data_IF_778429682498
#
_entry.id   IF_778429682498
#
_cell.length_a   1.000
_cell.length_b   1.000
_cell.length_c   1.000
_cell.angle_alpha   90.00
_cell.angle_beta   90.00
_cell.angle_gamma   90.00
#
_symmetry.space_group_name_H-M   'P 1'
#
loop_
_entity.id
_entity.type
_entity.pdbx_description
1 polymer ?
#
# COMPACT_ATOMS: atom_id res chain seq x y z
N UNK A 1 9.20 -9.44 14.88
CA UNK A 1 8.84 -7.97 14.40
C UNK A 1 7.31 -7.41 15.35
N UNK A 2 6.62 -8.44 15.63
CA UNK A 2 5.12 -8.05 15.80
C UNK A 2 4.95 -7.32 17.39
N UNK A 3 6.06 -6.60 17.81
CA UNK A 3 6.39 -6.62 18.73
C UNK A 3 5.95 -5.20 19.51
N UNK A 4 6.77 -4.40 18.35
CA UNK A 4 6.91 -3.28 17.98
C UNK A 4 5.70 -2.42 17.42
N UNK A 5 4.67 -2.36 16.32
CA UNK A 5 3.56 -2.49 16.01
C UNK A 5 2.55 -2.75 17.52
N UNK A 6 2.19 -3.48 17.89
CA UNK A 6 1.63 -3.80 19.08
C UNK A 6 1.71 -2.99 19.78
N UNK A 7 3.27 -2.30 20.93
CA UNK A 7 3.34 -2.07 21.36
C UNK A 7 2.96 -0.04 21.30
N UNK A 8 3.24 0.07 20.25
CA UNK A 8 2.48 1.37 19.30
C UNK A 8 1.25 1.65 19.40
N UNK A 9 0.27 0.47 19.46
CA UNK A 9 -1.03 0.73 19.59
C UNK A 9 -1.75 0.53 20.78
N UNK A 10 -0.95 -0.18 21.49
CA UNK A 10 -1.48 0.41 23.29
C UNK A 10 -1.19 1.32 23.65
N UNK A 11 -2.27 1.92 23.94
CA UNK A 11 -2.75 3.37 24.67
C UNK A 11 -3.48 4.50 23.61
N UNK A 12 -3.82 3.63 22.38
CA UNK A 12 -4.93 4.29 21.55
C UNK A 12 -6.46 4.44 21.98
N UNK A 13 -7.62 4.12 22.17
CA UNK A 13 -8.53 4.07 22.52
C UNK A 13 -9.35 3.44 21.64
N UNK A 14 -9.07 3.57 20.73
CA UNK A 14 -9.88 3.05 19.45
C UNK A 14 -8.95 3.60 18.23
N UNK A 15 -8.19 2.67 17.60
CA UNK A 15 -7.44 2.71 16.83
C UNK A 15 -8.08 2.48 15.20
N UNK A 16 -8.32 3.18 14.62
CA UNK A 16 -8.83 3.60 13.51
C UNK A 16 -7.66 2.82 12.09
N UNK A 17 -7.32 2.18 12.69
CA UNK A 17 -5.95 1.73 11.83
C UNK A 17 -6.78 0.06 11.07
N UNK A 18 -6.12 -0.31 10.14
CA UNK A 18 -6.47 -1.66 9.57
C UNK A 18 -4.74 -2.11 9.35
N UNK A 19 -3.89 -2.61 10.06
CA UNK A 19 -2.89 -2.97 8.95
C UNK A 19 -3.19 -4.36 9.06
N UNK A 20 -2.09 -4.88 7.78
CA UNK A 20 -1.95 -5.94 6.84
C UNK A 20 -0.46 -6.35 6.54
N UNK A 21 -0.32 -7.02 7.17
CA UNK A 21 1.23 -8.42 6.59
C UNK A 21 1.40 -9.68 6.91
N UNK A 22 0.87 -9.51 5.10
CA UNK A 22 1.05 -10.84 4.25
C UNK A 22 1.64 -10.90 2.98
N UNK A 23 0.58 -11.86 2.00
CA UNK A 23 0.19 -11.61 0.89
C UNK A 23 -0.79 -10.16 0.55
N UNK A 24 -0.40 -10.08 -1.03
CA UNK A 24 -1.19 -9.16 -1.81
C UNK A 24 -1.27 -9.13 -3.29
N UNK A 25 -2.12 -9.08 -4.16
CA UNK A 25 -2.18 -8.71 -5.52
C UNK A 25 -2.44 -7.37 -5.88
N UNK A 26 -2.67 -6.60 -7.23
CA UNK A 26 -2.98 -6.00 -7.51
C UNK A 26 -4.62 -5.59 -6.77
N UNK A 27 -5.38 -6.36 -6.75
CA UNK A 27 -6.94 -6.88 -6.01
C UNK A 27 -7.45 -7.16 -5.19
N UNK A 28 -6.52 -8.03 -3.94
CA UNK A 28 -6.60 -8.80 -2.74
C UNK A 28 -5.67 -8.48 -2.12
N UNK A 29 -5.99 -8.51 -0.70
CA UNK A 29 -5.18 -8.82 0.44
C UNK A 29 -5.73 -10.38 0.93
N UNK A 30 -4.77 -10.91 0.58
CA UNK A 30 -4.72 -12.67 1.16
C UNK A 30 -4.68 -12.72 2.38
N UNK A 31 -6.18 -14.06 3.05
CA UNK A 31 -5.45 -14.49 4.43
C UNK A 31 -4.49 -15.49 4.25
N UNK A 32 -4.22 -16.25 5.06
CA UNK A 32 -2.94 -17.81 5.44
C UNK A 32 -3.83 -18.50 5.04
N UNK A 33 -5.13 -19.02 4.53
CA UNK A 33 -5.74 -20.10 3.98
C UNK A 33 -5.78 -19.77 2.22
N UNK A 34 -4.85 -18.75 1.72
CA UNK A 34 -4.70 -18.19 0.36
C UNK A 34 -6.00 -17.73 0.08
N UNK A 35 -7.47 -17.49 0.70
CA UNK A 35 -8.79 -16.61 0.12
C UNK A 35 -8.26 -15.28 0.38
N UNK A 36 -8.95 -14.61 -0.65
CA UNK A 36 -8.72 -12.94 -0.14
C UNK A 36 -9.50 -12.55 0.70
N UNK A 37 -9.23 -12.00 1.73
CA UNK A 37 -9.58 -11.17 3.54
C UNK A 37 -10.38 -9.94 2.60
N UNK A 38 -9.49 -9.33 1.72
CA UNK A 38 -9.97 -8.01 1.64
C UNK A 38 -10.17 -7.85 -0.10
N UNK A 39 -10.92 -7.70 -0.67
CA UNK A 39 -10.60 -7.17 -2.20
C UNK A 39 -11.45 -5.92 -2.75
N UNK A 40 -12.13 -6.09 -3.72
CA UNK A 40 -12.54 -4.94 -4.22
C UNK A 40 -14.08 -4.96 -3.97
N UNK A 41 -14.57 -6.09 -3.44
CA UNK A 41 -16.57 -6.59 -3.20
C UNK A 41 -16.34 -6.03 -2.02
N UNK A 42 -15.44 -6.02 -1.20
CA UNK A 42 -15.56 -6.01 0.44
C UNK A 42 -14.66 -4.55 0.97
N UNK A 43 -13.77 -3.99 0.15
CA UNK A 43 -12.99 -3.06 0.52
C UNK A 43 -14.11 -1.61 1.23
N UNK A 44 -14.76 -1.46 1.24
CA UNK A 44 -16.00 -0.46 1.93
C UNK A 44 -16.05 -0.66 3.32
N UNK A 45 -15.77 -2.18 3.89
CA UNK A 45 -15.61 -2.12 5.44
C UNK A 45 -14.67 -1.75 5.93
N UNK A 46 -13.47 -1.45 5.39
CA UNK A 46 -12.50 -0.56 5.92
C UNK A 46 -12.79 1.20 5.50
N UNK A 47 -13.77 1.38 5.64
CA UNK A 47 -14.66 3.27 5.32
C UNK A 47 -14.03 3.57 6.57
N UNK A 48 -13.56 5.07 6.68
CA UNK A 48 -13.17 5.48 7.76
C UNK A 48 -11.66 5.72 8.63
N UNK A 49 -11.27 4.28 7.79
CA UNK A 49 -9.74 3.60 8.38
C UNK A 49 -8.67 4.33 7.90
N UNK A 50 -7.29 4.18 8.56
CA UNK A 50 -6.49 4.64 8.00
C UNK A 50 -5.65 2.97 7.55
N UNK A 51 -5.31 2.56 6.37
CA UNK A 51 -4.85 1.42 5.71
C UNK A 51 -3.69 1.45 5.91
N UNK A 52 -2.77 1.00 6.60
CA UNK A 52 -1.21 -0.21 5.97
C UNK A 52 -0.89 -1.31 5.51
N UNK A 53 -0.39 -1.33 4.50
CA UNK A 53 -0.37 -2.71 3.81
C UNK A 53 1.32 -2.96 3.36
N UNK A 54 1.27 -3.65 4.18
CA UNK A 54 3.18 -4.06 3.92
C UNK A 54 2.72 -5.75 3.15
N UNK A 55 2.39 -5.68 1.93
CA UNK A 55 2.23 -6.36 0.76
C UNK A 55 2.33 -6.13 -0.32
N UNK A 56 2.49 -6.86 -1.18
CA UNK A 56 2.84 -6.75 -2.75
C UNK A 56 1.58 -6.53 -3.22
N UNK A 57 2.12 -4.96 -4.56
CA UNK A 57 0.96 -4.92 -5.48
C UNK A 57 -0.38 -4.25 -5.08
N UNK A 58 -0.66 -4.67 -3.34
CA UNK A 58 -2.18 -3.78 -3.68
C UNK A 58 -2.12 -2.73 -3.55
N UNK A 59 -1.17 -1.95 -3.30
CA UNK A 59 -1.30 0.00 -3.56
C UNK A 59 -1.65 0.08 -5.23
N UNK A 60 -1.60 -0.70 -6.13
CA UNK A 60 -1.85 -0.31 -7.59
C UNK A 60 -3.01 -0.54 -7.83
N UNK A 61 -4.04 -1.85 -7.32
CA UNK A 61 -5.36 -1.96 -7.84
C UNK A 61 -6.17 -1.34 -6.31
N UNK A 62 -5.86 -2.03 -5.71
CA UNK A 62 -6.70 -1.87 -4.13
C UNK A 62 -6.56 -0.53 -3.45
N UNK A 63 -5.26 0.15 -3.32
CA UNK A 63 -5.14 1.73 -2.62
C UNK A 63 -6.04 2.57 -3.66
N UNK A 64 -5.53 2.43 -5.22
CA UNK A 64 -6.06 3.19 -6.35
C UNK A 64 -7.79 3.11 -6.06
N UNK A 65 -8.42 2.23 -5.82
CA UNK A 65 -9.57 2.29 -5.13
C UNK A 65 -10.38 2.79 -3.84
N UNK A 66 -9.28 2.39 -2.58
CA UNK A 66 -9.14 2.84 -1.76
C UNK A 66 -10.45 4.03 -1.30
N UNK A 67 -10.02 5.12 -1.31
CA UNK A 67 -10.54 6.40 -1.54
C UNK A 67 -12.18 6.63 -1.56
N UNK A 68 -12.15 6.26 -2.65
CA UNK A 68 -13.54 6.22 -3.51
C UNK A 68 -14.89 5.02 -2.64
N UNK A 69 -14.20 4.49 -1.48
CA UNK A 69 -14.85 3.79 -0.92
C UNK A 69 -14.98 4.02 0.30
N UNK A 70 -14.56 5.25 0.42
CA UNK A 70 -14.23 6.22 2.20
C UNK A 70 -13.40 5.54 3.29
N UNK A 71 -11.97 5.41 2.51
CA UNK A 71 -10.79 4.91 3.29
C UNK A 71 -9.88 5.93 3.64
N UNK A 72 -9.87 6.59 4.71
CA UNK A 72 -9.18 7.94 4.81
C UNK A 72 -8.18 8.39 4.26
N UNK A 73 -7.01 6.90 4.34
CA UNK A 73 -5.55 6.74 3.43
C UNK A 73 -5.44 5.41 3.36
N UNK A 74 -4.66 5.10 1.94
CA UNK A 74 -4.32 3.77 1.96
C UNK A 74 -2.76 3.95 1.31
N UNK A 75 -1.55 3.29 2.28
CA UNK A 75 -0.58 3.09 2.28
C UNK A 75 -0.50 1.81 1.87
N UNK A 76 0.43 1.38 0.30
CA UNK A 76 1.02 -0.04 -0.09
C UNK A 76 1.66 0.30 -0.91
N UNK A 77 2.55 -1.11 -1.73
CA UNK A 77 3.27 -1.36 -2.65
C UNK A 77 2.77 -1.47 -3.88
N UNK A 78 3.24 -0.78 -5.24
CA UNK A 78 2.46 -0.45 -6.13
C UNK A 78 3.26 -2.06 -7.28
N UNK A 79 4.51 -2.48 -6.47
CA UNK A 79 4.60 -3.70 -7.43
C UNK A 79 5.59 -4.75 -5.94
N UNK A 80 5.96 -5.78 -6.60
CA UNK A 80 6.69 -6.63 -5.43
C UNK A 80 7.66 -6.42 -4.04
N UNK A 81 7.43 -6.50 -3.16
CA UNK A 81 8.36 -5.91 -2.16
C UNK A 81 8.68 -7.37 -2.09
N UNK A 82 10.64 -6.55 -1.98
CA UNK A 82 11.18 -7.85 -1.56
C UNK A 82 12.04 -7.61 0.07
N UNK A 83 12.62 -8.44 0.23
CA UNK A 83 14.01 -8.24 1.50
C UNK A 83 14.46 -9.42 0.96
N UNK A 84 15.89 -9.21 1.53
CA UNK A 84 17.00 -10.23 2.21
C UNK A 84 16.62 -10.79 3.76
N UNK A 85 17.13 -12.10 4.39
CA UNK A 85 17.38 -12.73 5.59
C UNK A 85 18.26 -11.51 6.23
N UNK A 86 19.50 -11.72 5.59
CA UNK A 86 20.70 -10.70 6.31
C UNK A 86 20.63 -9.44 6.33
N UNK A 87 19.37 -8.94 5.89
CA UNK A 87 19.54 -7.32 6.71
C UNK A 87 17.39 -7.34 7.09
N UNK A 88 17.28 -8.73 7.75
CA UNK A 88 15.53 -8.43 8.06
C UNK A 88 15.27 -7.47 9.45
N UNK A 89 16.30 -7.18 10.04
CA UNK A 89 15.91 -6.12 10.85
C UNK A 89 15.83 -4.88 10.81
N UNK A 90 17.00 -4.06 9.09
CA UNK A 90 16.95 -2.97 8.81
C UNK A 90 15.49 -3.15 7.77
N UNK A 91 15.06 -4.01 7.37
CA UNK A 91 13.75 -4.22 6.40
C UNK A 91 12.96 -4.14 7.43
N UNK A 92 12.82 -4.29 8.55
CA UNK A 92 11.83 -4.81 9.78
C UNK A 92 11.49 -3.60 10.51
N UNK A 93 12.97 -2.71 10.40
CA UNK A 93 12.80 -1.01 11.11
C UNK A 93 11.70 -0.18 9.98
N UNK A 94 12.39 -0.28 8.42
CA UNK A 94 11.83 0.60 7.54
C UNK A 94 10.42 0.62 7.22
N UNK A 95 10.23 -1.11 7.44
CA UNK A 95 8.44 -1.58 6.91
C UNK A 95 7.56 -0.89 8.08
N UNK A 96 8.22 -0.79 9.21
CA UNK A 96 7.43 -0.58 10.64
C UNK A 96 7.19 1.06 11.03
N UNK A 97 8.44 1.78 10.04
CA UNK A 97 8.53 3.11 10.54
C UNK A 97 7.53 3.70 10.54
N UNK A 98 6.99 4.33 9.24
CA UNK A 98 5.66 4.96 8.97
C UNK A 98 4.42 4.50 9.82
N UNK A 99 4.11 3.74 9.60
CA UNK A 99 3.28 3.28 10.88
C UNK A 99 3.51 3.78 12.28
N UNK A 100 4.30 3.38 12.81
CA UNK A 100 4.76 3.94 14.08
C UNK A 100 4.46 5.35 14.21
N UNK A 101 5.41 6.31 13.20
CA UNK A 101 5.45 7.67 13.14
C UNK A 101 4.15 8.48 12.82
N UNK A 102 3.68 7.51 12.41
CA UNK A 102 2.39 8.09 12.39
C UNK A 102 1.28 8.25 13.53
N UNK A 103 1.10 6.81 14.49
CA UNK A 103 0.56 6.37 15.50
C UNK A 103 1.24 7.80 16.49
N UNK A 104 2.39 7.36 17.12
CA UNK A 104 3.30 7.87 17.93
C UNK A 104 2.54 9.80 17.74
N UNK A 105 2.79 10.17 16.66
CA UNK A 105 2.20 11.90 16.90
C UNK A 105 1.16 12.09 16.26
N UNK A 106 0.21 11.02 15.97
CA UNK A 106 -1.38 11.33 15.58
C UNK A 106 -1.48 11.80 14.21
N UNK A 107 -0.14 11.68 13.62
CA UNK A 107 -0.04 12.44 12.03
C UNK A 107 -1.11 11.51 10.80
N UNK A 108 -1.05 11.84 9.57
CA UNK A 108 -1.29 11.31 8.79
C UNK A 108 -0.09 10.52 7.59
N UNK A 109 -0.70 9.03 7.51
CA UNK A 109 0.59 8.23 6.47
C UNK A 109 1.32 9.37 5.41
N UNK A 110 0.21 10.35 4.70
CA UNK A 110 0.46 11.38 3.63
C UNK A 110 1.37 11.93 4.06
N UNK A 111 1.20 12.50 5.49
CA UNK A 111 2.21 13.17 6.34
C UNK A 111 4.07 12.64 6.64
N UNK A 112 3.81 11.20 6.61
CA UNK A 112 5.22 10.85 7.53
C UNK A 112 5.84 9.60 6.09
N UNK A 113 5.08 9.99 4.90
CA UNK A 113 5.30 8.71 3.98
C UNK A 113 7.04 9.05 2.93
N UNK A 114 6.85 10.36 2.67
CA UNK A 114 8.77 11.06 2.45
C UNK A 114 9.23 10.74 3.49
N UNK A 115 9.09 11.00 4.71
CA UNK A 115 10.05 10.73 5.54
C UNK A 115 10.43 9.48 5.94
N UNK A 116 9.40 8.37 5.70
CA UNK A 116 10.13 6.69 5.57
C UNK A 116 10.58 6.76 4.59
N UNK A 117 10.30 7.14 3.15
CA UNK A 117 11.39 6.71 1.85
C UNK A 117 12.35 6.96 2.44
N UNK A 118 12.87 8.46 2.58
CA UNK A 118 14.07 8.84 2.71
C UNK A 118 15.07 8.14 3.82
N UNK A 119 14.45 7.74 5.02
CA UNK A 119 14.73 6.31 5.82
C UNK A 119 15.21 5.29 5.04
N UNK A 120 14.61 4.68 4.03
CA UNK A 120 14.74 4.02 3.69
C UNK A 120 16.02 3.97 2.88
N UNK A 121 15.74 5.06 2.22
CA UNK A 121 17.32 5.54 1.55
C UNK A 121 18.45 5.41 2.27
N UNK A 122 18.41 5.89 3.34
CA UNK A 122 19.56 6.18 3.57
C UNK A 122 20.00 4.65 4.66
N UNK A 123 19.18 3.80 4.97
CA UNK A 123 19.32 2.51 5.53
C UNK A 123 20.13 1.94 4.59
N UNK A 124 19.59 1.75 3.03
CA UNK A 124 19.96 1.04 1.88
C UNK A 124 21.66 1.71 1.31
N UNK A 125 21.93 3.17 1.69
CA UNK A 125 23.04 3.42 1.97
C UNK A 125 24.04 2.83 2.77
N UNK A 126 23.70 2.99 3.85
CA UNK A 126 24.51 2.24 5.12
C UNK A 126 24.61 0.64 4.22
N UNK A 127 23.81 0.09 4.37
CA UNK A 127 23.67 -1.39 3.27
C UNK A 127 25.25 -1.20 2.22
N UNK A 128 24.83 -1.13 1.58
CA UNK A 128 25.38 -0.49 0.26
C UNK A 128 27.22 -0.27 1.02
N UNK A 129 27.29 0.60 1.88
CA UNK A 129 28.80 0.81 2.49
C UNK A 129 28.95 -0.59 3.23
N UNK A 130 28.61 -1.56 3.60
CA UNK A 130 28.47 -2.69 4.27
C UNK A 130 29.26 -3.58 3.14
N UNK A 131 28.59 -3.72 2.20
CA UNK A 131 28.75 -4.60 1.18
C UNK A 131 27.80 -5.36 0.71
N UNK A 132 26.48 -5.00 1.36
CA UNK A 132 24.81 -5.88 1.03
C UNK A 132 24.00 -5.10 0.00
N UNK A 133 24.61 -5.55 -0.78
CA UNK A 133 24.75 -5.08 -2.62
C UNK A 133 23.02 -5.14 -2.55
N UNK A 134 22.91 -6.74 -2.37
CA UNK A 134 21.39 -7.01 -2.65
C UNK A 134 20.33 -6.56 -1.83
N UNK A 135 20.43 -6.01 -0.47
CA UNK A 135 19.75 -5.71 0.30
C UNK A 135 19.41 -4.54 0.07
N UNK A 136 20.58 -3.58 0.27
CA UNK A 136 20.41 -2.02 -0.67
C UNK A 136 19.45 -2.06 -1.47
N UNK A 137 19.63 -2.80 -2.79
CA UNK A 137 19.12 -2.42 -3.87
C UNK A 137 17.75 -2.86 -3.69
N UNK A 138 17.28 -3.85 -2.62
CA UNK A 138 15.79 -4.29 -2.76
C UNK A 138 15.02 -3.52 -1.94
N UNK A 139 15.97 -3.00 -0.68
CA UNK A 139 15.46 -1.56 0.02
C UNK A 139 15.04 -0.34 -0.99
N UNK A 140 15.79 -0.23 -1.50
CA UNK A 140 15.60 1.45 -2.74
C UNK A 140 14.59 0.82 -3.39
N UNK A 141 14.45 -0.21 -3.89
CA UNK A 141 13.28 -0.79 -5.18
C UNK A 141 12.06 -0.55 -4.40
N UNK A 142 11.89 -1.01 -3.01
CA UNK A 142 10.76 -1.15 -2.12
C UNK A 142 9.90 0.26 -1.70
N UNK A 143 11.14 0.82 -1.52
CA UNK A 143 11.05 2.42 -1.43
C UNK A 143 10.42 3.29 -2.52
N UNK A 144 11.14 3.38 -4.10
CA UNK A 144 10.51 3.44 -5.00
C UNK A 144 8.85 3.11 -5.13
N UNK A 145 8.62 1.86 -4.74
CA UNK A 145 7.29 1.71 -5.28
C UNK A 145 6.04 1.75 -4.36
N UNK A 146 6.68 2.27 -3.25
CA UNK A 146 5.72 2.92 -2.13
C UNK A 146 4.88 3.83 -2.40
N UNK A 147 3.78 4.08 -2.01
CA UNK A 147 2.46 4.74 -2.29
C UNK A 147 1.77 5.05 -1.00
N UNK A 148 1.29 6.48 -1.34
CA UNK A 148 -0.01 6.75 -0.55
C UNK A 148 -1.20 7.51 -1.08
N UNK A 149 -2.38 7.08 -1.18
CA UNK A 149 -3.89 7.47 -1.55
C UNK A 149 -4.16 7.88 -0.13
N UNK A 150 -4.85 9.36 -1.16
CA UNK A 150 -5.71 10.26 -0.13
C UNK A 150 -6.55 11.00 -0.51
N UNK A 151 -7.48 11.36 -0.10
CA UNK A 151 -8.07 12.63 -1.03
C UNK A 151 -7.33 13.89 -1.13
N UNK A 152 -7.80 14.37 -2.81
CA UNK A 152 -6.89 15.20 -2.96
C UNK A 152 -5.24 14.87 -3.25
N UNK A 153 -5.12 13.61 -3.16
CA UNK A 153 -4.06 13.05 -3.30
C UNK A 153 -3.68 13.22 -4.68
N UNK A 154 -1.99 12.00 -4.57
CA UNK A 154 -1.89 11.96 -6.39
C UNK A 154 -2.73 10.57 -7.25
N UNK A 155 -2.96 11.48 -8.22
CA UNK A 155 -3.99 10.07 -9.05
C UNK A 155 -3.48 8.55 -9.03
N UNK A 156 -3.77 7.50 -9.26
CA UNK A 156 -3.20 6.05 -9.32
C UNK A 156 -2.51 6.50 -10.81
N UNK A 157 -1.80 5.25 -11.22
CA UNK A 157 -0.57 5.33 -12.25
C UNK A 157 -1.75 5.06 -13.09
N UNK A 158 -1.84 5.79 -14.50
CA UNK A 158 -2.53 5.57 -15.85
C UNK A 158 -2.48 4.34 -16.04
N UNK A 159 -3.51 3.86 -16.57
CA UNK A 159 -4.10 2.72 -17.06
C UNK A 159 -3.08 2.39 -18.44
N UNK A 160 -2.58 1.10 -18.78
CA UNK A 160 -1.88 0.49 -19.64
C UNK A 160 -2.87 0.28 -20.79
N UNK A 161 -3.86 0.02 -20.54
CA UNK A 161 -4.95 -0.60 -21.88
C UNK A 161 -5.28 0.88 -22.68
N UNK A 162 -5.21 1.06 -23.93
CA UNK A 162 -5.41 2.04 -24.51
C UNK A 162 -6.65 2.43 -24.64
N UNK A 163 -8.30 1.27 -24.24
CA UNK A 163 -9.29 1.98 -23.90
C UNK A 163 -9.33 2.36 -22.76
N UNK A 164 -8.83 2.00 -21.63
CA UNK A 164 -8.85 2.57 -20.33
C UNK A 164 -8.27 4.05 -20.52
N UNK A 165 -7.19 4.23 -21.34
CA UNK A 165 -6.64 5.00 -21.56
C UNK A 165 -7.82 6.56 -22.30
N UNK A 166 -8.42 6.21 -22.65
CA UNK A 166 -8.85 6.55 -24.18
C UNK A 166 -10.08 7.14 -22.98
N UNK A 167 -10.72 6.33 -22.22
CA UNK A 167 -12.11 6.21 -21.28
C UNK A 167 -11.54 7.14 -19.85
N UNK A 168 -10.04 7.41 -19.53
CA UNK A 168 -9.72 8.26 -18.93
C UNK A 168 -9.50 9.24 -19.18
N UNK A 169 -8.99 9.83 -20.68
CA UNK A 169 -9.17 11.16 -21.16
C UNK A 169 -10.54 11.76 -22.02
N UNK A 170 -10.92 11.36 -21.92
CA UNK A 170 -12.66 11.34 -22.52
C UNK A 170 -13.65 11.91 -20.96
N UNK A 171 -13.42 11.31 -19.43
CA UNK A 171 -14.03 12.19 -18.65
C UNK A 171 -13.54 12.07 -17.34
N UNK A 172 -12.06 12.28 -17.04
CA UNK A 172 -11.00 11.84 -15.89
C UNK A 172 -11.56 10.88 -15.15
N UNK A 173 -10.79 10.47 -13.93
CA UNK A 173 -10.68 8.74 -13.03
C UNK A 173 -12.03 9.08 -12.85
N UNK A 174 -12.35 9.55 -12.59
CA UNK A 174 -14.20 9.15 -12.02
C UNK A 174 -14.95 8.50 -13.28
N UNK A 175 -14.67 9.01 -14.17
CA UNK A 175 -15.48 8.12 -15.41
C UNK A 175 -14.60 6.99 -15.63
N UNK A 176 -13.76 6.89 -16.05
CA UNK A 176 -13.14 5.29 -16.11
C UNK A 176 -13.37 4.70 -15.17
N UNK A 177 -13.31 4.80 -13.35
CA UNK A 177 -13.92 4.44 -12.45
C UNK A 177 -14.76 3.80 -12.55
N UNK A 178 -16.47 4.72 -13.00
CA UNK A 178 -17.79 4.16 -13.30
C UNK A 178 -17.48 3.16 -14.26
N UNK A 179 -16.96 3.11 -15.47
CA UNK A 179 -16.93 2.64 -16.65
C UNK A 179 -16.08 0.69 -16.30
N UNK A 180 -15.23 0.97 -15.30
CA UNK A 180 -14.78 0.10 -14.76
C UNK A 180 -15.76 -0.89 -13.40
N UNK A 181 -16.42 -0.52 -12.71
CA UNK A 181 -17.07 -0.95 -11.92
C UNK A 181 -18.72 -1.28 -12.55
N UNK A 182 -18.99 -0.64 -13.61
CA UNK A 182 -19.79 -1.65 -14.38
C UNK A 182 -19.26 -2.69 -15.37
N UNK A 183 -18.51 -2.61 -15.82
CA UNK A 183 -17.79 -3.40 -16.48
C UNK A 183 -17.18 -5.05 -15.79
N UNK A 184 -17.05 -5.02 -14.65
CA UNK A 184 -16.38 -6.06 -13.52
C UNK A 184 -18.49 -6.38 -13.30
N UNK A 185 -18.96 -5.54 -13.16
CA UNK A 185 -20.73 -6.37 -12.49
C UNK A 185 -20.97 -6.68 -13.55
N UNK A 186 -20.63 -6.84 -14.97
CA UNK A 186 -21.60 -7.73 -16.18
C UNK A 186 -20.75 -8.51 -16.42
N UNK A 187 -19.33 -8.70 -16.17
CA UNK A 187 -17.92 -9.71 -16.76
C UNK A 187 -17.22 -10.10 -15.37
N UNK A 188 -17.66 -10.31 -14.47
CA UNK A 188 -16.69 -10.81 -13.32
C UNK A 188 -15.69 -11.62 -13.89
N UNK A 189 -15.95 -12.43 -15.17
CA UNK A 189 -14.69 -13.64 -15.61
C UNK A 189 -13.49 -12.57 -15.97
N UNK A 190 -13.58 -11.09 -16.30
CA UNK A 190 -12.85 -10.53 -16.16
C UNK A 190 -11.49 -9.91 -15.21
N UNK A 191 -11.81 -10.33 -14.04
CA UNK A 191 -11.01 -10.19 -12.81
C UNK A 191 -9.62 -10.72 -13.13
N UNK A 192 -8.76 -9.89 -13.33
CA UNK A 192 -7.21 -10.31 -13.30
C UNK A 192 -6.73 -10.94 -12.11
N UNK A 193 -6.67 -12.25 -11.57
CA UNK A 193 -6.42 -12.97 -10.64
C UNK A 193 -5.07 -12.74 -10.29
#
# INVERSE_FOLDING_TARGET
MKAIVEAALEGIPEPNWFVHYDHGSDYAMWGDDEKPIIDLDNLDKLAGKHVYCMNCSSGKGLGAHAIAKGILEYLGYNDVVSFTTDAADEFGEVFNWGLVEAIKTGSFLKDVVENMRQHGYDIAADLSSKGQLLAAGSMVQDMNILHVYYEGGPDPPEPSCPLSSALLKLGGWNFLWFWRMLRQKFHPESRPG
#
